data_IF_219428480519
#
_entry.id   IF_219428480519
#
_cell.length_a   1.000
_cell.length_b   1.000
_cell.length_c   1.000
_cell.angle_alpha   90.00
_cell.angle_beta   90.00
_cell.angle_gamma   90.00
#
_symmetry.space_group_name_H-M   'P 1'
#
loop_
_entity.id
_entity.type
_entity.pdbx_description
1 polymer ?
#
# COMPACT_ATOMS: atom_id res chain seq x y z
N UNK A 1 -1.52 15.02 -17.08
CA UNK A 1 -0.34 15.72 -16.22
C UNK A 1 0.63 15.12 -16.13
N UNK A 2 1.51 15.26 -15.92
CA UNK A 2 2.95 14.40 -15.17
C UNK A 2 2.69 13.88 -14.24
N UNK A 3 1.92 14.25 -13.15
CA UNK A 3 1.37 13.62 -11.76
C UNK A 3 0.91 12.60 -12.03
N UNK A 4 0.35 12.18 -12.98
CA UNK A 4 -0.25 10.61 -13.10
C UNK A 4 1.01 9.17 -13.37
N UNK A 5 1.77 10.07 -14.29
CA UNK A 5 2.85 9.24 -14.92
C UNK A 5 4.11 9.12 -13.62
N UNK A 6 3.81 9.80 -12.57
CA UNK A 6 4.84 10.13 -11.10
C UNK A 6 4.16 8.71 -10.29
N UNK A 7 3.26 8.63 -10.70
CA UNK A 7 2.46 7.78 -9.77
C UNK A 7 2.25 6.36 -10.20
N UNK A 8 2.41 5.75 -11.76
CA UNK A 8 2.54 4.92 -12.05
C UNK A 8 3.62 4.07 -11.49
N UNK A 9 3.32 2.67 -11.57
CA UNK A 9 4.71 1.80 -11.51
C UNK A 9 5.63 1.92 -12.80
N UNK A 10 6.92 1.89 -12.69
CA UNK A 10 7.59 2.12 -13.72
C UNK A 10 7.59 1.19 -14.80
N UNK A 11 7.06 -0.15 -14.61
CA UNK A 11 6.39 -1.43 -15.59
C UNK A 11 5.39 -1.37 -16.21
N UNK A 12 4.90 0.00 -15.70
CA UNK A 12 3.27 0.26 -16.54
C UNK A 12 4.01 1.55 -17.36
N UNK A 13 5.29 2.48 -17.29
CA UNK A 13 5.21 3.40 -18.16
C UNK A 13 5.92 2.41 -19.65
N UNK A 14 5.25 3.44 -20.53
CA UNK A 14 5.53 3.26 -22.05
C UNK A 14 6.79 4.22 -22.27
N UNK A 15 7.34 4.08 -23.37
CA UNK A 15 8.80 4.66 -23.63
C UNK A 15 8.31 5.98 -23.82
N UNK A 16 7.07 6.63 -24.29
CA UNK A 16 6.86 8.23 -24.26
C UNK A 16 6.53 8.37 -23.23
N UNK A 17 6.05 8.19 -21.98
CA UNK A 17 5.81 8.38 -20.52
C UNK A 17 7.57 8.43 -19.99
N UNK A 18 7.97 7.41 -20.55
CA UNK A 18 9.65 7.26 -19.55
C UNK A 18 10.06 8.59 -20.13
N UNK A 19 10.33 8.93 -21.63
CA UNK A 19 11.14 10.57 -22.02
C UNK A 19 10.37 11.33 -21.74
N UNK A 20 8.89 11.82 -21.32
CA UNK A 20 8.38 12.47 -20.92
C UNK A 20 8.68 12.62 -19.04
N UNK A 21 8.94 12.02 -18.66
CA UNK A 21 8.89 12.07 -16.89
C UNK A 21 10.22 12.38 -16.62
N UNK A 22 11.40 11.93 -17.88
CA UNK A 22 13.16 12.63 -17.95
C UNK A 22 13.39 13.94 -18.23
N UNK A 23 12.38 14.27 -19.44
CA UNK A 23 12.55 15.64 -20.23
C UNK A 23 11.67 16.79 -18.89
N UNK A 24 10.87 16.01 -17.74
CA UNK A 24 10.46 16.67 -16.72
C UNK A 24 11.33 16.80 -15.63
N UNK A 25 12.18 15.63 -15.32
CA UNK A 25 13.06 16.20 -14.06
C UNK A 25 14.19 16.88 -14.71
N UNK A 26 14.78 16.62 -15.88
CA UNK A 26 15.78 17.42 -16.50
C UNK A 26 15.02 19.35 -16.78
N UNK A 27 13.86 19.73 -16.73
CA UNK A 27 12.87 20.55 -17.58
C UNK A 27 13.64 21.71 -16.19
N UNK A 28 14.07 21.65 -15.02
CA UNK A 28 14.58 22.97 -13.84
C UNK A 28 15.67 21.92 -12.82
N UNK A 29 16.20 22.39 -12.52
CA UNK A 29 17.54 21.73 -11.43
C UNK A 29 17.01 21.59 -10.07
N UNK A 30 16.06 22.50 -10.17
CA UNK A 30 15.01 21.71 -8.36
C UNK A 30 14.33 20.60 -8.26
N UNK A 31 14.13 20.03 -9.93
CA UNK A 31 13.61 18.79 -9.72
C UNK A 31 13.89 17.96 -9.53
N UNK A 32 15.59 17.60 -8.97
CA UNK A 32 16.35 16.50 -8.42
C UNK A 32 15.51 15.90 -7.33
N UNK A 33 15.08 17.37 -6.60
CA UNK A 33 14.40 16.59 -5.33
C UNK A 33 12.99 15.63 -5.92
N UNK A 34 12.69 16.00 -6.98
CA UNK A 34 10.93 15.45 -7.55
C UNK A 34 11.91 13.50 -7.82
N UNK A 35 13.15 13.81 -8.53
CA UNK A 35 13.72 12.64 -9.55
C UNK A 35 13.87 11.98 -8.28
N UNK A 36 14.76 12.21 -7.32
CA UNK A 36 15.08 11.20 -6.10
C UNK A 36 14.19 10.62 -5.33
N UNK A 37 13.35 11.89 -4.64
CA UNK A 37 11.74 11.09 -4.24
C UNK A 37 11.39 9.75 -5.20
N UNK A 38 10.46 9.84 -6.32
CA UNK A 38 10.29 9.13 -7.58
C UNK A 38 10.79 7.59 -7.42
N UNK A 39 11.90 8.13 -7.52
CA UNK A 39 13.03 6.83 -7.78
C UNK A 39 13.37 6.16 -6.55
N UNK A 40 12.90 6.48 -5.28
CA UNK A 40 13.15 5.83 -3.63
C UNK A 40 11.13 5.41 -4.00
N UNK A 41 10.55 5.97 -4.37
CA UNK A 41 9.24 5.35 -4.23
C UNK A 41 9.18 4.18 -5.42
N UNK A 42 9.74 4.50 -6.15
CA UNK A 42 9.74 3.07 -7.27
C UNK A 42 10.62 1.88 -6.69
N UNK A 43 11.82 2.24 -5.86
CA UNK A 43 12.77 1.31 -5.49
C UNK A 43 11.80 0.27 -4.21
N UNK A 44 11.05 1.51 -2.99
CA UNK A 44 9.92 0.90 -2.24
C UNK A 44 8.96 -0.22 -2.86
N UNK A 45 8.48 0.18 -4.16
CA UNK A 45 7.34 -0.68 -5.15
C UNK A 45 8.16 -1.94 -5.31
N UNK A 46 9.44 -1.85 -6.11
CA UNK A 46 9.93 -2.85 -6.17
C UNK A 46 10.29 -4.06 -5.64
N UNK A 47 10.48 -3.70 -4.29
CA UNK A 47 10.42 -4.52 -2.65
C UNK A 47 9.44 -5.68 -2.95
N UNK A 48 8.36 -5.50 -3.25
CA UNK A 48 7.28 -6.39 -3.81
C UNK A 48 6.77 -6.92 -4.63
N UNK A 49 7.29 -6.80 -6.00
CA UNK A 49 7.47 -7.21 -6.83
C UNK A 49 9.13 -8.03 -7.16
N UNK A 50 9.12 -8.68 -6.69
CA UNK A 50 10.76 -9.39 -6.92
C UNK A 50 10.23 -11.05 -7.06
N UNK A 51 10.52 -11.39 -7.98
CA UNK A 51 10.64 -13.06 -8.32
C UNK A 51 10.80 -13.82 -7.23
N UNK A 52 11.45 -13.80 -5.53
CA UNK A 52 11.37 -14.58 -5.09
C UNK A 52 11.58 -13.80 -3.78
N UNK A 53 10.93 -14.03 -2.34
CA UNK A 53 10.92 -13.63 -1.20
C UNK A 53 12.16 -13.25 -0.42
N UNK A 54 13.47 -14.22 -0.86
CA UNK A 54 14.62 -13.47 -0.36
C UNK A 54 15.09 -12.33 -1.12
N UNK A 55 14.61 -12.06 -2.84
CA UNK A 55 15.26 -10.65 -3.10
C UNK A 55 14.41 -9.67 -2.44
N UNK A 56 13.23 -9.92 -2.40
CA UNK A 56 12.47 -8.36 -1.86
C UNK A 56 13.02 -8.11 -0.60
N UNK A 57 13.46 -9.21 0.28
CA UNK A 57 13.67 -8.60 1.66
C UNK A 57 15.27 -8.13 1.31
N UNK A 58 15.86 -8.53 0.40
CA UNK A 58 17.17 -7.97 0.32
C UNK A 58 17.46 -6.80 -0.06
N UNK A 59 16.57 -6.76 -0.91
CA UNK A 59 15.75 -4.92 -1.30
C UNK A 59 15.00 -4.04 -0.20
N UNK A 60 14.29 -4.48 0.71
CA UNK A 60 13.75 -3.61 1.96
C UNK A 60 14.66 -3.78 2.95
N UNK A 61 15.88 -4.84 3.49
CA UNK A 61 16.73 -4.17 4.22
C UNK A 61 18.08 -3.35 3.83
N UNK A 62 17.91 -3.22 2.47
CA UNK A 62 19.11 -1.72 2.14
C UNK A 62 18.12 -0.80 1.77
N UNK A 63 16.72 -0.81 1.48
CA UNK A 63 15.92 0.60 1.74
C UNK A 63 16.04 1.33 3.23
N UNK A 64 15.92 -0.01 4.38
CA UNK A 64 15.84 0.78 5.68
C UNK A 64 17.03 0.97 6.05
N UNK A 65 18.47 0.82 5.57
CA UNK A 65 19.69 0.94 6.19
C UNK A 65 20.04 2.66 5.12
N UNK A 66 19.66 2.57 3.83
CA UNK A 66 20.18 3.70 3.07
C UNK A 66 19.31 4.76 3.20
N UNK A 67 17.82 4.86 3.01
CA UNK A 67 16.66 5.91 2.94
C UNK A 67 16.39 7.04 3.89
N UNK A 68 17.43 6.54 5.42
CA UNK A 68 17.44 7.49 6.63
C UNK A 68 18.61 8.40 6.65
N UNK A 69 19.91 8.07 5.64
CA UNK A 69 20.89 8.96 5.38
C UNK A 69 20.03 10.00 4.05
N UNK A 70 19.30 9.76 3.56
CA UNK A 70 19.05 10.87 2.57
C UNK A 70 18.97 12.12 2.74
N UNK A 71 19.60 13.29 1.53
CA UNK A 71 19.46 15.02 2.05
C UNK A 71 18.51 15.33 2.19
N UNK A 72 17.28 14.76 1.32
CA UNK A 72 15.98 14.89 1.22
C UNK A 72 14.88 14.53 2.83
N UNK A 73 14.36 15.53 3.37
CA UNK A 73 13.68 15.45 4.62
C UNK A 73 12.42 14.33 4.55
N UNK A 74 11.75 14.36 3.45
CA UNK A 74 10.47 13.58 3.42
C UNK A 74 11.29 12.22 3.26
N UNK A 75 12.57 11.49 2.18
CA UNK A 75 12.47 10.47 2.16
C UNK A 75 13.66 9.81 3.67
N UNK A 76 14.09 10.71 3.98
CA UNK A 76 14.84 10.71 5.19
C UNK A 76 13.60 10.23 6.38
N UNK A 77 13.09 10.58 6.33
CA UNK A 77 11.38 10.45 7.46
C UNK A 77 10.96 9.25 6.52
N UNK A 78 10.61 8.79 5.73
CA UNK A 78 10.13 7.60 5.40
C UNK A 78 10.97 6.42 5.57
N UNK A 79 12.42 6.59 5.39
CA UNK A 79 13.57 5.61 6.20
C UNK A 79 13.42 5.50 7.45
N UNK A 80 12.93 6.36 8.18
CA UNK A 80 12.71 6.28 9.85
C UNK A 80 11.45 5.88 10.15
N UNK A 81 10.20 5.54 9.12
CA UNK A 81 9.14 5.35 8.98
C UNK A 81 9.42 3.36 8.93
N UNK A 82 10.12 3.03 8.06
CA UNK A 82 10.51 1.94 7.64
C UNK A 82 11.10 1.08 8.58
N UNK A 83 12.32 1.86 9.29
CA UNK A 83 13.37 1.08 10.13
C UNK A 83 12.35 0.92 11.87
N UNK A 84 11.53 1.97 11.53
CA UNK A 84 10.28 1.59 13.11
C UNK A 84 9.22 0.34 12.66
N UNK A 85 9.01 0.22 11.89
CA UNK A 85 8.14 -0.76 11.09
C UNK A 85 9.06 -1.63 10.89
N UNK A 86 10.37 -1.97 10.61
CA UNK A 86 10.88 -3.18 9.87
C UNK A 86 10.51 -4.47 10.75
N UNK A 87 10.23 -4.86 11.44
CA UNK A 87 9.75 -6.34 11.63
C UNK A 87 8.40 -6.56 10.82
N UNK A 88 7.36 -5.76 11.30
CA UNK A 88 6.18 -5.87 10.22
C UNK A 88 6.52 -6.12 8.78
N UNK A 89 7.20 -4.91 8.38
CA UNK A 89 7.79 -4.72 6.62
C UNK A 89 7.98 -5.89 6.33
N UNK A 90 9.38 -6.83 7.09
CA UNK A 90 9.95 -7.56 6.62
C UNK A 90 9.25 -9.09 7.03
N UNK A 91 8.14 -9.26 7.61
CA UNK A 91 7.13 -10.36 7.76
C UNK A 91 6.33 -10.63 6.57
N UNK A 92 6.14 -9.42 5.76
CA UNK A 92 5.43 -9.81 4.31
C UNK A 92 6.46 -10.86 4.21
N UNK A 93 7.54 -10.97 3.29
CA UNK A 93 8.26 -11.85 3.07
C UNK A 93 8.90 -13.85 3.57
N UNK A 94 7.62 -13.58 5.02
CA UNK A 94 7.40 -14.79 5.38
C UNK A 94 6.24 -15.05 6.04
N UNK A 95 4.99 -14.88 5.36
CA UNK A 95 3.86 -15.02 5.21
C UNK A 95 3.17 -15.43 4.15
N UNK A 96 4.26 -15.61 2.99
CA UNK A 96 3.55 -15.79 1.91
C UNK A 96 2.76 -14.57 1.09
N UNK A 97 2.83 -13.28 1.43
CA UNK A 97 2.82 -11.97 1.13
C UNK A 97 1.64 -11.46 1.83
N UNK A 98 1.37 -12.03 3.09
CA UNK A 98 -0.27 -11.57 4.22
C UNK A 98 0.26 -9.88 4.37
N UNK A 99 -0.73 -9.68 3.99
CA UNK A 99 -0.90 -8.14 4.44
C UNK A 99 -1.97 -7.51 5.25
N UNK A 100 -2.26 -6.45 5.86
CA UNK A 100 -3.45 -5.83 6.49
C UNK A 100 -4.60 -5.72 4.95
N UNK A 101 -4.67 -6.10 3.69
CA UNK A 101 -5.44 -5.67 2.80
C UNK A 101 -7.20 -6.28 3.31
N UNK A 102 -7.04 -7.14 3.28
CA UNK A 102 -8.27 -8.38 3.80
C UNK A 102 -8.96 -7.80 5.30
N UNK A 103 -8.02 -7.40 6.29
CA UNK A 103 -8.96 -6.66 7.43
C UNK A 103 -9.52 -5.40 6.65
N UNK A 104 -8.46 -4.78 5.95
CA UNK A 104 -9.00 -3.36 5.46
C UNK A 104 -10.40 -3.29 4.64
N UNK A 105 -10.40 -4.18 3.81
CA UNK A 105 -11.83 -4.72 3.02
C UNK A 105 -12.72 -4.98 4.04
N UNK A 106 -12.52 -5.43 5.26
CA UNK A 106 -13.76 -6.09 6.09
C UNK A 106 -13.89 -4.80 6.88
N UNK A 107 -13.09 -3.52 7.01
CA UNK A 107 -13.13 -2.69 7.66
C UNK A 107 -14.02 -1.52 6.95
N UNK A 108 -13.73 -1.25 5.50
CA UNK A 108 -14.38 -0.45 4.54
C UNK A 108 -15.50 -0.98 4.70
N UNK A 109 -16.24 -2.48 4.49
CA UNK A 109 -17.58 -3.08 4.35
C UNK A 109 -17.96 -2.72 5.67
N UNK A 110 -17.54 -2.64 6.83
CA UNK A 110 -18.27 -2.44 7.74
C UNK A 110 -18.96 -0.77 8.13
N UNK A 111 -17.71 0.05 7.94
CA UNK A 111 -17.76 1.44 7.95
C UNK A 111 -18.96 1.85 6.69
N UNK A 112 -19.30 0.96 5.69
CA UNK A 112 -20.23 1.31 4.45
C UNK A 112 -21.51 1.36 4.93
N UNK A 113 -21.55 -0.05 5.89
CA UNK A 113 -22.98 -0.69 6.42
C UNK A 113 -23.02 0.41 7.53
N UNK A 114 -22.51 0.93 8.54
CA UNK A 114 -22.92 2.04 9.15
C UNK A 114 -22.93 3.23 8.53
N UNK A 115 -22.53 3.93 7.59
CA UNK A 115 -22.82 4.80 6.76
C UNK A 115 -24.64 4.90 6.44
N UNK A 116 -24.37 3.56 5.80
CA UNK A 116 -25.97 3.60 5.25
C UNK A 116 -27.18 3.25 6.30
N UNK A 117 -26.65 2.67 7.48
CA UNK A 117 -27.57 2.82 8.57
C UNK A 117 -27.76 4.19 9.05
N UNK A 118 -27.03 5.21 8.65
CA UNK A 118 -26.58 6.94 10.23
C UNK A 118 -26.00 6.11 11.02
N UNK A 119 -25.63 5.03 11.40
CA UNK A 119 -25.54 4.26 12.66
C UNK A 119 -26.02 3.35 13.37
N UNK A 120 -26.08 3.07 14.66
CA UNK A 120 -26.78 1.82 15.27
C UNK A 120 -26.69 2.46 16.66
N UNK A 121 -28.13 2.23 17.21
CA UNK A 121 -28.28 2.76 18.22
C UNK A 121 -27.94 1.14 19.84
N UNK A 122 -28.17 0.44 19.09
CA UNK A 122 -28.14 -0.72 19.60
C UNK A 122 -27.04 -2.21 19.12
N UNK A 123 -26.08 -2.54 19.87
CA UNK A 123 -25.40 -3.23 19.57
C UNK A 123 -25.65 -4.49 18.89
N UNK A 124 -26.57 -5.63 19.06
CA UNK A 124 -27.22 -6.46 18.59
C UNK A 124 -27.37 -6.49 17.20
N UNK A 125 -28.40 -4.80 17.18
CA UNK A 125 -28.85 -4.62 15.45
C UNK A 125 -27.40 -4.74 14.36
N UNK A 126 -26.49 -3.60 15.29
CA UNK A 126 -24.69 -3.80 14.66
C UNK A 126 -24.76 -4.83 14.23
N UNK A 127 -24.29 -5.82 15.07
CA UNK A 127 -23.65 -7.47 15.20
C UNK A 127 -24.60 -8.11 13.47
N UNK A 128 -25.80 -7.94 14.11
CA UNK A 128 -27.07 -8.96 13.08
C UNK A 128 -26.66 -8.21 11.87
N UNK A 129 -26.81 -6.93 11.59
CA UNK A 129 -26.05 -6.40 10.14
C UNK A 129 -25.16 -6.67 9.94
N UNK A 130 -23.84 -6.51 10.26
CA UNK A 130 -22.06 -6.95 10.00
C UNK A 130 -22.29 -8.15 9.66
N UNK A 131 -22.52 -9.45 10.03
CA UNK A 131 -22.93 -10.74 10.17
C UNK A 131 -23.64 -10.67 8.39
N UNK A 132 -25.01 -10.28 8.55
CA UNK A 132 -25.52 -9.85 7.47
C UNK A 132 -24.73 -9.72 5.79
N UNK A 133 -24.25 -8.82 6.28
CA UNK A 133 -23.41 -7.88 4.93
C UNK A 133 -21.98 -8.87 4.62
N UNK A 134 -21.25 -9.50 5.91
CA UNK A 134 -19.84 -10.14 5.43
C UNK A 134 -20.40 -11.81 5.51
N UNK A 135 -21.65 -11.91 5.37
CA UNK A 135 -21.66 -13.47 4.85
C UNK A 135 -21.91 -14.29 6.25
N UNK A 136 -22.02 -13.90 7.48
CA UNK A 136 -21.40 -14.31 8.90
C UNK A 136 -23.03 -14.95 9.16
N UNK A 137 -23.94 -14.86 8.98
CA UNK A 137 -25.64 -15.33 8.99
C UNK A 137 -25.67 -16.68 7.94
N UNK A 138 -25.83 -17.59 9.00
CA UNK A 138 -25.85 -18.71 8.12
C UNK A 138 -27.65 -18.81 7.78
N UNK A 139 -27.74 -18.33 6.38
CA UNK A 139 -29.05 -18.25 5.52
C UNK A 139 -29.41 -19.43 5.11
N UNK A 140 -29.30 -20.62 5.14
CA UNK A 140 -28.85 -21.80 4.80
C UNK A 140 -30.73 -22.46 5.46
N UNK A 141 -31.61 -22.32 4.58
CA UNK A 141 -32.84 -22.71 5.09
C UNK A 141 -32.81 -24.46 5.17
N UNK A 142 -32.30 -24.77 6.40
CA UNK A 142 -32.10 -25.97 6.84
C UNK A 142 -33.69 -26.39 6.96
N UNK A 143 -34.84 -27.30 6.09
CA UNK A 143 -34.86 -28.06 6.18
C UNK A 143 -35.86 -28.31 7.26
N UNK A 144 -37.03 -28.22 7.33
CA UNK A 144 -37.88 -28.05 8.10
C UNK A 144 -38.73 -29.48 7.46
N UNK A 145 -38.57 -30.85 8.52
CA UNK A 145 -39.35 -32.34 8.49
C UNK A 145 -41.01 -31.59 8.53
#
# INVERSE_FOLDING_TARGET
GIRHVLRAGRERLTSRQQTRLEAAFTAHPDHIAVEVAYRCAQDLRDVFHQPTPARGRQLAEKLIASLPTCPIPEIARLGKTLRRWKTAFLAYFDTDGASNGGTEAINGIIELGRRIARGFRNFEHYRLRMLLITGGLDASPHTQL
#
